data_IF_456069779465
#
_entry.id   IF_456069779465
#
_cell.length_a   1.000
_cell.length_b   1.000
_cell.length_c   1.000
_cell.angle_alpha   90.00
_cell.angle_beta   90.00
_cell.angle_gamma   90.00
#
_symmetry.space_group_name_H-M   'P 1'
#
loop_
_entity.id
_entity.type
_entity.pdbx_description
1 polymer ?
#
# COMPACT_ATOMS: atom_id res chain seq x y z
N UNK A 1 -31.33 16.63 -64.91
CA UNK A 1 -29.96 17.56 -63.44
C UNK A 1 -31.32 17.32 -62.24
N UNK A 2 -30.81 16.27 -61.09
CA UNK A 2 -31.99 16.10 -59.86
C UNK A 2 -30.87 15.72 -58.98
N UNK A 3 -30.13 16.98 -58.10
CA UNK A 3 -29.65 17.28 -57.32
C UNK A 3 -30.27 16.03 -55.98
N UNK A 4 -29.05 15.12 -55.88
CA UNK A 4 -29.14 14.03 -54.66
C UNK A 4 -28.59 14.46 -53.34
N UNK A 5 -29.60 15.55 -52.77
CA UNK A 5 -29.24 15.76 -51.12
C UNK A 5 -28.60 14.61 -50.25
N UNK A 6 -26.97 14.69 -50.51
CA UNK A 6 -26.25 14.06 -49.43
C UNK A 6 -26.53 14.84 -48.00
N UNK A 7 -27.94 14.03 -47.62
CA UNK A 7 -28.15 14.36 -45.95
C UNK A 7 -27.09 13.80 -45.14
N UNK A 8 -25.44 14.52 -44.65
CA UNK A 8 -24.62 14.03 -44.30
C UNK A 8 -25.33 14.14 -42.77
N UNK A 9 -25.67 13.22 -42.78
CA UNK A 9 -25.59 12.59 -40.79
C UNK A 9 -24.74 13.05 -40.15
N UNK A 10 -24.50 13.87 -39.60
CA UNK A 10 -24.06 14.35 -38.60
C UNK A 10 -24.20 13.63 -37.31
N UNK A 11 -23.94 12.05 -36.98
CA UNK A 11 -23.64 11.67 -35.51
C UNK A 11 -23.05 12.32 -34.53
N UNK A 12 -23.84 12.90 -33.95
CA UNK A 12 -22.59 13.51 -32.90
C UNK A 12 -22.58 12.17 -31.81
N UNK A 13 -21.24 11.74 -32.00
CA UNK A 13 -20.86 10.75 -31.39
C UNK A 13 -20.49 11.46 -30.00
N UNK A 14 -21.42 11.93 -29.25
CA UNK A 14 -21.29 12.24 -27.55
C UNK A 14 -20.89 10.98 -27.07
N UNK A 15 -19.52 11.19 -27.11
CA UNK A 15 -18.53 10.36 -26.09
C UNK A 15 -19.13 10.75 -24.79
N UNK A 16 -20.11 9.96 -23.55
CA UNK A 16 -19.98 10.23 -22.46
C UNK A 16 -18.57 9.49 -22.01
N UNK A 17 -17.67 10.69 -21.85
CA UNK A 17 -16.51 9.90 -20.51
C UNK A 17 -17.85 10.06 -19.31
N UNK A 18 -17.83 8.74 -18.94
CA UNK A 18 -18.42 9.10 -17.84
C UNK A 18 -16.69 9.57 -16.71
N UNK A 19 -17.04 10.16 -16.09
CA UNK A 19 -15.96 10.69 -15.38
C UNK A 19 -15.24 9.69 -14.64
N UNK A 20 -14.00 9.36 -15.43
CA UNK A 20 -13.32 8.90 -14.03
C UNK A 20 -12.96 9.27 -12.63
N UNK A 21 -13.87 8.36 -11.94
CA UNK A 21 -13.94 8.82 -10.35
C UNK A 21 -12.37 8.34 -9.55
N UNK A 22 -11.43 9.38 -9.51
CA UNK A 22 -10.50 9.36 -8.78
C UNK A 22 -10.95 9.33 -7.43
N UNK A 23 -10.75 8.22 -6.64
CA UNK A 23 -10.81 8.34 -5.15
C UNK A 23 -10.38 9.48 -4.45
N UNK A 24 -10.99 10.20 -3.69
CA UNK A 24 -10.92 11.72 -3.19
C UNK A 24 -9.87 11.67 -2.54
N UNK A 25 -8.71 12.09 -2.11
CA UNK A 25 -7.54 12.36 -1.10
C UNK A 25 -8.20 12.68 -0.06
N UNK A 26 -7.50 11.60 0.74
CA UNK A 26 -8.02 11.81 2.66
C UNK A 26 -7.09 12.46 3.10
N UNK A 27 -5.86 12.27 3.28
CA UNK A 27 -4.77 13.18 3.54
C UNK A 27 -3.46 12.99 2.86
N UNK A 28 -2.08 13.91 2.84
CA UNK A 28 -0.76 13.54 2.22
C UNK A 28 -0.01 14.49 2.98
N UNK A 29 1.11 14.24 2.67
CA UNK A 29 2.49 14.81 3.18
C UNK A 29 3.41 15.19 1.76
N UNK A 30 3.69 16.09 1.34
CA UNK A 30 4.74 16.40 0.33
C UNK A 30 6.22 17.44 0.92
N UNK A 31 6.16 17.21 1.95
CA UNK A 31 7.98 17.95 2.78
C UNK A 31 8.04 19.34 2.88
N UNK A 32 7.60 19.88 0.94
CA UNK A 32 7.85 21.04 0.62
C UNK A 32 7.40 22.54 1.96
N UNK A 33 6.72 22.03 2.83
CA UNK A 33 6.09 23.09 4.00
C UNK A 33 6.61 22.64 5.64
N UNK A 34 7.71 21.56 5.05
CA UNK A 34 8.14 21.23 6.56
C UNK A 34 7.39 19.79 6.66
N UNK A 35 7.17 19.71 8.03
CA UNK A 35 6.74 18.33 8.85
C UNK A 35 4.88 18.52 8.56
N UNK A 36 4.25 19.60 8.07
CA UNK A 36 3.24 19.63 7.88
C UNK A 36 2.46 18.70 7.42
N UNK A 37 1.03 18.34 7.18
CA UNK A 37 0.32 17.22 6.69
C UNK A 37 -0.63 18.02 5.83
N UNK A 38 -0.95 17.96 4.53
CA UNK A 38 -2.31 18.59 3.96
C UNK A 38 -3.25 18.00 4.56
N UNK A 39 -4.35 18.86 5.41
CA UNK A 39 -5.95 17.74 5.36
C UNK A 39 -6.32 17.62 3.86
N UNK A 40 -7.19 16.47 3.34
CA UNK A 40 -7.86 16.22 2.11
C UNK A 40 -9.34 16.18 3.13
N UNK A 41 -9.98 15.43 3.20
CA UNK A 41 -11.18 15.28 3.61
C UNK A 41 -11.05 15.12 5.32
N UNK A 42 -10.19 15.12 5.86
CA UNK A 42 -9.85 14.94 7.22
C UNK A 42 -8.89 15.36 7.50
N UNK A 43 -8.80 16.23 9.24
CA UNK A 43 -7.83 16.75 9.61
C UNK A 43 -6.63 16.35 9.52
N UNK A 44 -5.55 17.32 9.57
CA UNK A 44 -4.36 16.62 9.06
C UNK A 44 -3.38 16.15 10.38
N UNK A 45 -3.67 16.05 11.41
CA UNK A 45 -3.14 15.76 12.61
C UNK A 45 -1.79 16.67 12.95
N UNK A 46 -1.39 16.09 13.96
CA UNK A 46 -0.17 16.94 15.10
C UNK A 46 1.29 16.35 14.49
N UNK A 47 2.02 17.11 13.64
CA UNK A 47 3.30 16.56 13.42
C UNK A 47 4.22 15.85 14.69
N UNK A 48 4.19 14.71 15.19
CA UNK A 48 5.34 14.10 15.70
C UNK A 48 6.71 13.41 15.52
N UNK A 49 7.53 14.36 15.74
CA UNK A 49 9.07 14.10 15.30
C UNK A 49 10.06 13.53 16.30
N UNK A 50 10.49 12.18 16.76
CA UNK A 50 11.26 11.54 17.45
C UNK A 50 12.57 11.02 16.61
N UNK A 51 13.44 11.51 17.70
CA UNK A 51 15.05 11.52 17.02
C UNK A 51 15.52 13.27 15.90
N UNK A 52 14.11 13.87 15.99
CA UNK A 52 14.24 15.22 15.16
C UNK A 52 13.86 16.50 15.81
N UNK A 53 14.00 18.02 14.94
CA UNK A 53 13.12 18.73 15.63
C UNK A 53 12.55 19.68 14.53
N UNK A 54 10.54 19.49 15.11
CA UNK A 54 9.86 20.37 14.21
C UNK A 54 10.19 21.31 13.86
N UNK A 55 10.76 22.58 14.97
CA UNK A 55 10.57 23.82 14.37
C UNK A 55 12.13 24.17 13.59
N UNK A 56 12.99 22.90 13.13
CA UNK A 56 14.01 23.34 12.72
C UNK A 56 14.00 21.84 11.60
N UNK A 57 13.20 21.67 10.83
CA UNK A 57 13.15 20.53 10.05
C UNK A 57 14.18 20.52 9.36
N UNK A 58 15.31 21.53 8.62
CA UNK A 58 16.52 21.16 8.23
C UNK A 58 17.89 20.25 9.12
N UNK A 59 17.69 20.43 10.03
CA UNK A 59 19.24 20.34 11.04
C UNK A 59 19.77 18.58 10.85
N UNK A 60 20.36 18.84 9.71
CA UNK A 60 21.01 17.78 9.43
C UNK A 60 21.58 16.84 10.54
N UNK A 61 22.05 17.60 11.65
CA UNK A 61 22.14 16.88 13.21
C UNK A 61 21.61 15.86 13.62
N UNK A 62 20.19 15.59 12.90
CA UNK A 62 19.35 14.89 13.57
C UNK A 62 19.02 13.57 13.24
N UNK A 63 18.63 13.06 13.55
CA UNK A 63 18.15 11.36 12.84
C UNK A 63 16.68 11.63 12.09
N UNK A 64 16.22 12.44 12.58
CA UNK A 64 15.13 12.66 11.62
C UNK A 64 15.41 14.35 11.09
N UNK A 65 14.90 14.78 9.65
CA UNK A 65 15.25 15.84 9.15
C UNK A 65 15.31 15.73 7.37
N UNK A 66 14.74 17.10 7.27
CA UNK A 66 14.26 17.51 5.28
C UNK A 66 15.68 16.97 5.24
N UNK A 67 15.64 17.02 3.77
CA UNK A 67 16.70 17.18 2.76
C UNK A 67 16.26 17.30 1.74
N UNK A 68 16.48 18.65 0.89
CA UNK A 68 16.37 18.87 -0.50
C UNK A 68 17.27 17.85 -1.46
N UNK A 69 16.29 17.32 -2.44
CA UNK A 69 17.21 16.09 -3.45
C UNK A 69 17.20 17.03 -4.69
N UNK A 70 18.26 17.44 -5.15
CA UNK A 70 17.94 17.94 -6.62
C UNK A 70 17.85 16.82 -7.79
N UNK A 71 17.54 15.79 -7.39
CA UNK A 71 16.77 14.79 -8.54
C UNK A 71 15.14 14.89 -9.12
N UNK A 72 14.51 15.21 -7.81
CA UNK A 72 13.58 15.58 -7.94
C UNK A 72 12.63 16.89 -7.51
N UNK A 73 13.63 17.82 -7.21
CA UNK A 73 13.94 19.24 -6.97
C UNK A 73 12.37 19.22 -6.02
N UNK A 74 12.56 18.44 -4.80
CA UNK A 74 11.88 18.46 -3.85
C UNK A 74 12.50 17.74 -2.52
N UNK A 75 11.88 18.71 -1.69
CA UNK A 75 12.10 18.06 0.02
C UNK A 75 12.07 16.84 0.24
N UNK A 76 12.92 16.06 1.05
CA UNK A 76 12.11 14.87 1.19
C UNK A 76 12.76 14.43 3.16
N UNK A 77 12.04 13.31 3.46
CA UNK A 77 12.35 13.15 4.92
C UNK A 77 13.20 12.12 4.82
N UNK A 78 14.39 12.37 5.55
CA UNK A 78 15.21 11.41 6.28
C UNK A 78 14.98 10.92 7.63
N UNK A 79 14.86 9.29 7.38
CA UNK A 79 14.63 8.85 8.66
C UNK A 79 15.62 7.84 9.31
N UNK A 80 16.73 7.93 9.81
CA UNK A 80 17.92 7.46 10.77
C UNK A 80 19.05 7.85 9.92
N UNK A 81 20.27 8.32 11.00
CA UNK A 81 21.34 9.01 10.42
C UNK A 81 22.60 7.96 10.90
N UNK A 82 22.53 7.73 12.75
CA UNK A 82 23.75 7.55 13.48
C UNK A 82 23.51 5.71 13.31
N UNK A 83 22.38 5.26 13.23
CA UNK A 83 22.03 4.07 14.37
C UNK A 83 21.59 3.82 15.35
N UNK A 84 20.91 5.15 15.97
CA UNK A 84 20.22 5.49 17.21
C UNK A 84 18.95 4.47 17.13
N UNK A 85 18.41 4.11 18.16
CA UNK A 85 17.08 3.44 18.51
C UNK A 85 16.10 4.17 18.22
N UNK A 86 14.73 3.38 17.45
CA UNK A 86 13.18 3.83 17.01
C UNK A 86 13.89 5.72 16.96
N UNK A 87 14.25 6.57 16.15
CA UNK A 87 14.08 7.24 15.30
C UNK A 87 12.86 7.46 14.33
N UNK A 88 11.58 8.22 13.99
CA UNK A 88 10.59 8.15 13.94
C UNK A 88 9.89 9.68 13.29
N UNK A 89 8.59 9.85 12.14
CA UNK A 89 8.26 10.72 11.85
C UNK A 89 6.80 10.03 11.90
N UNK A 90 6.07 10.93 12.66
CA UNK A 90 4.13 10.69 12.71
C UNK A 90 3.99 11.61 13.03
N UNK A 91 2.23 11.20 12.93
CA UNK A 91 0.90 11.99 13.31
C UNK A 91 -0.07 11.60 14.34
N UNK A 92 0.09 12.34 15.14
CA UNK A 92 -1.08 12.14 16.42
C UNK A 92 -2.42 13.08 15.99
N UNK A 93 -3.47 12.41 16.55
CA UNK A 93 -4.96 13.18 16.76
C UNK A 93 -5.35 13.38 15.26
N UNK A 94 -4.90 12.41 14.68
CA UNK A 94 -5.31 12.09 13.03
C UNK A 94 -6.85 11.51 13.20
N UNK A 95 -7.74 11.99 12.00
CA UNK A 95 -8.88 10.79 12.53
C UNK A 95 -8.93 9.69 12.03
N UNK A 96 -9.70 9.20 12.97
CA UNK A 96 -9.46 7.23 12.92
C UNK A 96 -10.09 6.64 11.57
N UNK A 97 -10.83 7.44 10.83
CA UNK A 97 -11.26 7.37 9.76
C UNK A 97 -10.52 7.26 8.22
N UNK A 98 -9.05 7.70 8.66
CA UNK A 98 -8.81 8.48 7.29
C UNK A 98 -8.32 6.82 6.47
N UNK A 99 -8.15 5.78 7.05
CA UNK A 99 -8.31 4.91 6.13
C UNK A 99 -9.02 3.90 6.11
N UNK A 100 -10.23 3.86 7.24
CA UNK A 100 -11.80 3.49 6.87
C UNK A 100 -11.29 2.01 6.47
N UNK A 101 -12.72 1.33 6.08
CA UNK A 101 -12.86 0.10 5.43
C UNK A 101 -11.71 -0.07 3.83
N UNK A 102 -11.84 0.79 3.34
CA UNK A 102 -11.39 0.23 1.97
C UNK A 102 -10.09 1.72 1.79
N UNK A 103 -9.17 1.59 1.17
CA UNK A 103 -8.39 2.40 1.09
C UNK A 103 -7.18 2.32 0.64
N UNK A 104 -6.01 3.46 -0.14
CA UNK A 104 -5.13 3.07 -1.33
C UNK A 104 -3.66 4.24 -0.81
N UNK A 105 -2.54 4.14 -0.27
CA UNK A 105 -1.73 4.65 -0.23
C UNK A 105 -0.51 4.56 -1.47
N UNK A 106 -0.08 5.74 -1.66
CA UNK A 106 1.39 6.18 -2.70
C UNK A 106 2.07 6.81 -2.05
N UNK A 107 3.81 6.97 -2.21
CA UNK A 107 4.17 7.39 -1.65
C UNK A 107 5.72 6.94 -2.54
N UNK A 108 6.16 8.08 -2.95
CA UNK A 108 7.86 7.79 -3.06
C UNK A 108 9.04 7.54 -2.06
N UNK A 109 9.77 6.52 -2.52
CA UNK A 109 11.04 6.18 -1.82
C UNK A 109 12.38 6.38 -2.62
N UNK A 110 12.94 6.68 -2.03
CA UNK A 110 15.10 6.51 -2.76
C UNK A 110 15.59 5.36 -2.30
N UNK A 111 15.78 4.91 -3.69
CA UNK A 111 17.08 3.44 -3.39
C UNK A 111 18.24 4.21 -3.23
N UNK A 112 19.49 4.20 -2.50
CA UNK A 112 20.61 4.55 -2.30
C UNK A 112 21.32 3.63 -3.19
N UNK A 113 22.44 4.33 -3.79
CA UNK A 113 23.27 2.91 -4.38
C UNK A 113 24.20 2.28 -3.36
N UNK A 114 24.25 0.97 -3.60
CA UNK A 114 25.08 0.14 -3.02
C UNK A 114 24.16 0.01 -1.86
N UNK A 115 23.16 -0.13 -1.55
CA UNK A 115 21.96 -0.32 -0.63
C UNK A 115 22.27 -2.16 -0.36
N UNK A 116 22.73 -2.22 1.47
CA UNK A 116 23.43 -3.26 1.43
C UNK A 116 22.22 -4.46 1.77
N UNK A 117 22.30 -5.70 0.73
CA UNK A 117 20.93 -6.43 0.76
C UNK A 117 20.66 -6.86 2.66
N UNK A 118 21.54 -6.37 3.70
CA UNK A 118 21.00 -6.49 4.88
C UNK A 118 20.55 -5.25 5.53
N UNK A 119 19.80 -4.84 5.34
CA UNK A 119 19.15 -3.27 5.60
C UNK A 119 17.96 -3.88 6.50
N UNK A 120 17.96 -3.41 7.21
CA UNK A 120 16.43 -3.89 8.59
C UNK A 120 15.45 -3.06 8.21
N UNK A 121 14.34 -3.85 8.49
CA UNK A 121 12.83 -3.08 8.11
C UNK A 121 12.93 -1.78 7.78
N UNK A 122 12.58 -1.07 7.17
CA UNK A 122 12.55 0.26 6.69
C UNK A 122 10.66 0.85 6.39
N UNK A 123 10.33 0.87 7.52
CA UNK A 123 8.65 0.79 7.54
C UNK A 123 8.16 1.89 7.08
N UNK A 124 7.10 2.29 5.77
CA UNK A 124 6.90 3.87 4.91
C UNK A 124 5.79 4.10 5.88
N UNK A 125 5.00 3.44 5.99
CA UNK A 125 3.64 3.70 6.85
C UNK A 125 3.07 2.95 8.02
N UNK A 126 2.89 2.99 9.30
CA UNK A 126 2.42 2.07 10.44
C UNK A 126 1.31 3.21 10.69
N UNK A 127 0.00 3.11 11.11
CA UNK A 127 -1.21 3.01 11.92
C UNK A 127 -0.65 2.28 13.31
N UNK A 128 -0.78 3.19 14.40
CA UNK A 128 -0.74 2.22 15.37
C UNK A 128 -1.68 2.87 16.93
N UNK A 129 -2.20 2.10 17.50
CA UNK A 129 -3.26 2.69 18.38
C UNK A 129 -2.00 2.80 19.74
N UNK A 130 -1.08 2.50 20.29
CA UNK A 130 0.36 2.69 20.97
C UNK A 130 -0.02 3.91 22.32
N UNK A 131 -0.49 3.96 22.93
CA UNK A 131 -0.71 4.31 24.40
C UNK A 131 0.20 4.34 25.32
N UNK A 132 1.33 3.07 25.26
CA UNK A 132 2.60 2.96 26.24
C UNK A 132 2.25 1.98 27.54
N UNK A 133 1.03 1.62 27.31
CA UNK A 133 0.29 1.27 28.70
C UNK A 133 -0.18 -0.28 28.55
N UNK A 134 0.13 -0.94 27.34
CA UNK A 134 -0.17 -2.30 27.34
C UNK A 134 0.31 -3.32 25.99
N UNK A 135 1.17 -3.77 26.02
CA UNK A 135 1.38 -4.56 24.92
C UNK A 135 0.50 -5.75 23.91
N UNK A 136 -0.46 -5.88 25.15
CA UNK A 136 -0.88 -6.93 24.69
C UNK A 136 -2.12 -6.91 24.02
N UNK A 137 -2.37 -5.28 23.52
CA UNK A 137 -3.67 -4.68 22.16
C UNK A 137 -2.52 -3.81 21.23
N UNK A 138 -1.93 -4.96 20.78
CA UNK A 138 -0.98 -4.18 19.32
C UNK A 138 -1.57 -4.96 18.37
N UNK A 139 -2.69 -4.27 17.73
CA UNK A 139 -2.98 -3.85 16.44
C UNK A 139 -2.64 -2.83 16.14
N UNK A 140 -1.81 -3.55 14.45
CA UNK A 140 -1.15 -2.53 13.91
C UNK A 140 -0.72 -3.81 12.85
N UNK A 141 -0.68 -2.57 11.40
CA UNK A 141 -0.19 -3.20 10.18
C UNK A 141 0.82 -2.15 10.04
N UNK A 142 1.68 -2.78 9.06
CA UNK A 142 3.11 -1.69 8.49
C UNK A 142 2.96 -1.88 7.02
N UNK A 143 3.72 -1.36 5.92
CA UNK A 143 4.30 -1.41 5.06
C UNK A 143 5.34 -1.14 4.69
N UNK A 144 6.44 -1.75 4.08
CA UNK A 144 8.13 -1.26 4.01
C UNK A 144 8.46 -2.21 3.42
N UNK A 145 9.67 -1.57 2.92
CA UNK A 145 10.86 -3.02 2.79
C UNK A 145 11.68 -3.06 3.49
N UNK A 146 11.83 -4.87 3.49
CA UNK A 146 13.06 -5.27 4.21
C UNK A 146 14.33 -6.66 3.61
N UNK A 147 15.28 -6.46 4.10
CA UNK A 147 16.38 -7.33 3.43
C UNK A 147 16.25 -8.54 4.54
N UNK A 148 16.05 -8.12 5.76
CA UNK A 148 16.22 -9.35 6.55
C UNK A 148 15.75 -10.34 7.43
N UNK A 149 14.39 -10.74 6.40
CA UNK A 149 13.70 -11.54 7.21
C UNK A 149 13.93 -12.95 7.48
N UNK A 150 15.02 -13.30 6.44
CA UNK A 150 15.31 -14.82 6.88
C UNK A 150 16.79 -14.90 6.55
N UNK A 151 17.59 -15.68 7.44
CA UNK A 151 19.03 -16.02 6.72
C UNK A 151 18.99 -16.72 5.89
N UNK A 152 17.01 -17.44 5.63
CA UNK A 152 17.27 -19.06 5.07
C UNK A 152 16.94 -18.68 3.12
N UNK A 153 16.42 -17.30 3.40
CA UNK A 153 15.69 -16.91 1.91
C UNK A 153 17.11 -16.61 1.28
N UNK A 154 17.42 -16.53 0.56
CA UNK A 154 18.46 -16.34 -0.79
C UNK A 154 18.57 -15.22 -1.14
N UNK A 155 18.69 -14.49 -1.15
CA UNK A 155 19.20 -12.59 -1.86
C UNK A 155 17.53 -11.90 -1.93
N UNK A 156 17.73 -10.70 -1.76
CA UNK A 156 17.19 -9.71 -2.70
C UNK A 156 15.74 -9.24 -2.00
N UNK A 157 15.37 -7.79 -1.89
CA UNK A 157 14.14 -6.80 -1.46
C UNK A 157 12.65 -7.37 -1.43
N UNK A 158 12.77 -7.67 -0.10
CA UNK A 158 11.01 -7.91 -0.30
C UNK A 158 10.30 -6.57 0.26
N UNK A 159 8.90 -6.64 -0.36
CA UNK A 159 7.87 -5.59 0.05
C UNK A 159 7.23 -6.66 1.56
N UNK A 160 7.27 -5.89 2.76
CA UNK A 160 7.04 -6.58 3.93
C UNK A 160 5.61 -5.50 4.39
N UNK A 161 4.25 -6.61 3.91
CA UNK A 161 2.70 -6.00 4.42
C UNK A 161 2.71 -6.94 5.71
N UNK A 162 2.45 -6.02 6.79
CA UNK A 162 1.82 -7.06 8.07
C UNK A 162 0.99 -6.82 8.31
N UNK A 163 0.06 -7.00 9.05
CA UNK A 163 -0.88 -7.00 10.01
C UNK A 163 -0.47 -8.02 11.13
N UNK A 164 -0.55 -7.25 12.15
CA UNK A 164 -0.26 -7.87 13.09
C UNK A 164 -1.57 -7.35 14.47
N UNK A 165 -1.77 -8.45 15.12
CA UNK A 165 -2.79 -8.52 16.55
C UNK A 165 -2.27 -9.18 17.57
N UNK A 166 -1.44 -8.68 18.47
CA UNK A 166 -0.74 -9.18 19.65
C UNK A 166 -1.59 -9.62 20.63
N UNK A 167 -2.39 -10.55 20.84
CA UNK A 167 -3.38 -10.61 22.06
C UNK A 167 -3.04 -12.06 23.08
N UNK A 168 -1.92 -11.03 23.95
CA UNK A 168 -1.25 -12.01 24.76
C UNK A 168 -2.25 -13.03 25.66
N UNK A 169 -3.30 -12.92 26.09
CA UNK A 169 -4.88 -14.17 26.61
C UNK A 169 -4.86 -15.69 25.78
N UNK A 170 -4.20 -15.50 24.84
CA UNK A 170 -4.53 -16.93 24.03
C UNK A 170 -3.44 -17.39 23.34
N UNK A 171 -2.89 -18.87 24.04
CA UNK A 171 -1.81 -19.38 23.33
C UNK A 171 -1.95 -20.17 21.78
N UNK A 172 -3.16 -20.03 21.32
CA UNK A 172 -3.27 -20.07 20.07
C UNK A 172 -3.44 -18.74 19.25
N UNK A 173 -3.68 -17.69 19.69
CA UNK A 173 -3.38 -16.03 18.70
C UNK A 173 -1.67 -16.01 18.56
N UNK A 174 -0.93 -16.75 18.79
CA UNK A 174 0.60 -16.57 18.28
C UNK A 174 0.49 -17.23 16.58
N UNK A 175 -0.39 -18.06 16.49
CA UNK A 175 -0.39 -18.96 15.33
C UNK A 175 -1.48 -17.84 13.92
N UNK A 176 -2.03 -17.10 14.54
CA UNK A 176 -2.72 -15.56 14.11
C UNK A 176 -2.06 -14.33 13.62
N UNK A 177 -0.49 -14.62 13.92
CA UNK A 177 0.20 -13.49 13.31
C UNK A 177 0.49 -13.97 11.74
N UNK A 178 0.07 -13.33 10.59
CA UNK A 178 0.12 -13.48 9.64
C UNK A 178 1.21 -12.38 8.82
N UNK A 179 2.04 -12.91 8.49
CA UNK A 179 3.53 -11.91 8.24
C UNK A 179 3.40 -12.32 6.38
N UNK A 180 2.85 -11.41 5.44
CA UNK A 180 3.00 -11.52 4.40
C UNK A 180 3.96 -10.82 3.87
N UNK A 181 5.42 -11.57 3.47
CA UNK A 181 6.32 -11.18 2.30
C UNK A 181 6.12 -11.35 1.27
N UNK A 182 6.12 -10.35 0.61
CA UNK A 182 5.85 -10.25 -1.06
C UNK A 182 7.26 -10.05 -1.49
N UNK A 183 7.77 -11.01 -2.20
CA UNK A 183 8.98 -10.98 -3.13
C UNK A 183 8.60 -9.54 -3.92
N UNK A 184 9.51 -8.80 -3.86
CA UNK A 184 9.48 -7.98 -5.38
C UNK A 184 10.75 -7.95 -6.29
N UNK A 185 10.76 -7.54 -7.21
CA UNK A 185 12.04 -7.05 -8.19
C UNK A 185 13.00 -6.42 -7.57
N UNK A 186 14.37 -6.86 -7.71
CA UNK A 186 15.38 -6.00 -7.14
C UNK A 186 15.64 -4.53 -7.35
N UNK A 187 15.26 -3.57 -6.58
CA UNK A 187 15.42 -2.21 -6.94
C UNK A 187 16.85 -1.60 -7.33
N UNK A 188 16.50 -0.41 -8.30
CA UNK A 188 17.65 -0.04 -9.04
C UNK A 188 17.93 1.28 -8.17
N UNK A 189 19.24 1.60 -8.08
CA UNK A 189 19.42 3.11 -7.28
C UNK A 189 18.55 3.69 -8.57
N UNK A 190 17.58 4.90 -7.05
CA UNK A 190 16.80 5.79 -7.69
C UNK A 190 15.38 5.67 -7.06
N UNK A 191 14.72 6.54 -7.30
CA UNK A 191 13.58 7.40 -7.00
C UNK A 191 12.52 5.83 -7.37
N UNK A 192 11.53 5.20 -6.19
CA UNK A 192 10.80 4.61 -6.90
C UNK A 192 9.12 5.23 -6.14
N UNK A 193 8.14 4.70 -6.81
CA UNK A 193 6.68 5.08 -6.45
C UNK A 193 6.38 3.87 -6.25
N UNK A 194 6.10 3.49 -4.75
CA UNK A 194 4.89 2.60 -4.08
C UNK A 194 3.50 2.40 -4.26
N UNK A 195 2.80 1.37 -4.02
CA UNK A 195 1.20 1.67 -4.09
C UNK A 195 0.97 0.32 -3.21
N UNK A 196 0.28 0.70 -2.42
CA UNK A 196 -0.47 -0.47 -1.38
C UNK A 196 -2.12 0.25 -1.52
N UNK A 197 -3.08 -0.78 -1.78
CA UNK A 197 -4.53 -0.63 -1.45
C UNK A 197 -5.00 -1.51 -0.68
N UNK A 198 -5.84 -2.02 -0.07
CA UNK A 198 -6.93 -2.49 0.40
C UNK A 198 -8.47 -2.58 0.35
N UNK A 199 -9.04 -3.50 0.53
CA UNK A 199 -10.30 -3.42 0.38
C UNK A 199 -11.01 -4.65 1.38
N UNK A 200 -11.80 -4.08 2.69
CA UNK A 200 -12.32 -4.77 3.20
C UNK A 200 -13.05 -5.87 2.84
N UNK A 201 -13.35 -6.84 2.64
CA UNK A 201 -14.32 -7.95 2.33
C UNK A 201 -15.34 -8.80 3.34
N UNK A 202 -14.66 -8.64 4.59
CA UNK A 202 -15.48 -9.09 5.65
C UNK A 202 -15.38 -8.42 6.53
N UNK A 203 -16.54 -8.20 7.45
CA UNK A 203 -16.36 -7.27 8.23
C UNK A 203 -16.71 -8.06 9.61
N UNK A 204 -16.01 -8.53 10.55
CA UNK A 204 -15.91 -9.43 12.10
C UNK A 204 -16.28 -9.00 13.02
N UNK A 205 -17.25 -9.87 14.01
CA UNK A 205 -17.32 -8.98 15.60
C UNK A 205 -15.98 -9.42 16.24
N UNK A 206 -15.51 -8.74 17.03
CA UNK A 206 -14.84 -8.17 18.03
C UNK A 206 -13.32 -9.19 18.14
N UNK A 207 -14.21 -10.62 18.24
CA UNK A 207 -13.49 -11.86 18.33
C UNK A 207 -13.01 -12.60 17.40
N UNK A 208 -13.02 -11.91 15.89
CA UNK A 208 -12.61 -12.54 14.49
C UNK A 208 -12.09 -11.58 13.88
N UNK A 209 -11.14 -11.70 12.95
CA UNK A 209 -10.55 -10.23 12.61
C UNK A 209 -11.22 -10.03 11.10
N UNK A 210 -11.60 -8.79 10.85
CA UNK A 210 -11.57 -8.52 9.61
C UNK A 210 -11.14 -8.80 8.37
N UNK A 211 -11.36 -9.32 7.43
CA UNK A 211 -10.64 -9.56 5.91
C UNK A 211 -10.51 -8.69 5.28
N UNK A 212 -9.54 -9.15 4.43
CA UNK A 212 -9.74 -7.90 2.98
C UNK A 212 -8.92 -8.05 2.26
N UNK A 213 -8.49 -7.80 0.91
CA UNK A 213 -7.95 -7.43 -0.41
C UNK A 213 -7.03 -6.61 -0.26
N UNK A 214 -5.67 -6.78 -0.63
CA UNK A 214 -4.42 -6.58 -0.76
C UNK A 214 -3.98 -6.19 -2.32
N UNK A 215 -3.58 -5.18 -2.82
CA UNK A 215 -2.20 -5.41 -4.12
C UNK A 215 -1.60 -4.65 -3.33
N UNK A 216 -0.24 -4.70 -4.52
CA UNK A 216 1.14 -4.03 -4.26
C UNK A 216 1.07 -3.51 -5.89
N UNK A 217 1.76 -1.95 -5.65
CA UNK A 217 2.57 -2.04 -7.11
C UNK A 217 3.94 -1.03 -6.78
N UNK A 218 5.04 -1.46 -7.73
CA UNK A 218 5.80 -0.70 -7.82
C UNK A 218 5.85 -0.17 -8.83
N UNK A 219 6.66 1.01 -9.13
CA UNK A 219 6.49 2.09 -10.45
C UNK A 219 4.98 1.70 -11.44
N UNK A 220 3.84 1.64 -10.57
CA UNK A 220 3.02 1.17 -11.46
C UNK A 220 2.97 -0.19 -12.21
N UNK A 221 3.40 -0.78 -11.70
CA UNK A 221 3.79 -2.35 -11.81
C UNK A 221 3.20 -3.31 -10.68
N UNK A 222 2.07 -4.16 -11.49
CA UNK A 222 1.74 -4.95 -10.49
C UNK A 222 2.74 -6.22 -9.82
N UNK A 223 2.57 -6.07 -8.14
CA UNK A 223 3.54 -6.66 -7.98
C UNK A 223 3.00 -8.35 -7.42
N UNK A 224 1.88 -8.01 -6.42
CA UNK A 224 1.24 -8.58 -5.97
C UNK A 224 -0.50 -8.40 -5.47
N UNK A 225 -1.50 -9.65 -5.44
CA UNK A 225 -2.76 -9.25 -5.26
C UNK A 225 -2.74 -10.41 -4.39
N UNK A 226 -3.35 -10.22 -3.43
CA UNK A 226 -3.34 -10.71 -1.96
C UNK A 226 -5.27 -11.08 -1.81
N UNK A 227 -5.90 -11.84 -2.15
CA UNK A 227 -7.34 -11.77 -1.52
C UNK A 227 -7.69 -12.38 -0.27
N UNK A 228 -8.99 -12.14 0.44
CA UNK A 228 -9.55 -12.88 1.48
C UNK A 228 -8.40 -13.30 2.30
N UNK A 229 -7.60 -12.00 3.06
CA UNK A 229 -6.87 -11.96 4.03
C UNK A 229 -6.48 -11.08 5.20
N UNK A 230 -6.54 -12.34 6.41
CA UNK A 230 -6.64 -11.38 7.94
C UNK A 230 -6.53 -9.75 7.66
N UNK A 231 -7.57 -9.16 8.57
CA UNK A 231 -6.93 -7.67 8.16
C UNK A 231 -7.18 -6.88 9.63
N UNK A 232 -6.64 -6.04 9.72
CA UNK A 232 -7.02 -5.37 11.07
C UNK A 232 -7.73 -3.90 10.63
N UNK A 233 -8.97 -3.49 11.01
CA UNK A 233 -9.33 -2.37 10.16
C UNK A 233 -8.35 -1.16 10.76
N UNK A 234 -7.91 -0.25 10.08
CA UNK A 234 -7.41 0.78 10.38
C UNK A 234 -8.53 1.97 11.39
N UNK A 235 -8.47 1.84 12.44
CA UNK A 235 -9.34 3.03 13.46
C UNK A 235 -8.73 3.91 14.76
N UNK A 236 -7.57 4.25 13.70
CA UNK A 236 -6.13 4.95 14.35
C UNK A 236 -5.83 6.16 14.53
N UNK A 237 -5.91 6.39 15.34
CA UNK A 237 -5.32 8.34 15.45
C UNK A 237 -4.16 8.71 15.45
N UNK A 238 -3.07 7.25 14.90
CA UNK A 238 -1.35 7.83 14.62
C UNK A 238 -1.47 7.63 13.49
N UNK A 239 -0.72 7.88 13.05
CA UNK A 239 0.19 7.56 11.57
C UNK A 239 1.54 7.31 12.36
N UNK A 240 2.15 6.38 11.74
CA UNK A 240 4.45 6.64 11.43
C UNK A 240 4.63 6.74 10.14
N UNK A 241 6.28 6.99 10.06
CA UNK A 241 6.50 7.15 8.72
C UNK A 241 7.86 6.68 8.82
N UNK A 242 8.37 6.11 8.20
CA UNK A 242 9.83 5.89 8.38
C UNK A 242 10.07 4.41 9.88
N UNK A 243 10.81 4.10 9.87
CA UNK A 243 11.33 3.36 10.86
C UNK A 243 10.84 2.67 12.17
N UNK A 244 9.70 2.94 12.22
CA UNK A 244 9.12 2.98 13.19
C UNK A 244 8.97 1.39 14.08
N UNK A 245 8.96 1.17 14.97
CA UNK A 245 8.88 0.15 15.79
C UNK A 245 7.87 -0.16 16.96
N UNK A 246 6.41 -1.45 16.95
CA UNK A 246 6.03 -1.06 18.58
C UNK A 246 6.46 -1.52 19.47
N UNK A 247 7.05 -2.60 19.37
CA UNK A 247 7.29 -3.79 20.80
C UNK A 247 8.01 -3.22 21.89
N UNK A 248 7.60 -3.33 22.86
CA UNK A 248 7.87 -2.83 24.29
C UNK A 248 9.32 -3.36 25.10
N UNK A 249 9.68 -4.04 24.48
CA UNK A 249 11.07 -4.71 24.95
C UNK A 249 12.20 -3.93 23.88
N UNK A 250 12.42 -3.07 23.93
CA UNK A 250 13.98 -2.56 23.22
C UNK A 250 14.61 -3.69 22.21
N UNK A 251 13.98 -3.91 20.32
CA UNK A 251 14.52 -4.43 20.02
C UNK A 251 15.67 -3.79 18.95
N UNK A 252 16.92 -4.22 18.69
CA UNK A 252 18.21 -3.41 17.72
C UNK A 252 17.24 -3.14 16.27
N UNK A 253 16.32 -2.48 15.87
CA UNK A 253 15.44 -2.15 15.10
C UNK A 253 16.24 -0.96 14.51
N UNK A 254 17.74 -1.06 13.79
CA UNK A 254 18.14 -0.05 13.13
C UNK A 254 17.70 0.45 11.80
N UNK A 255 17.17 2.09 11.77
CA UNK A 255 17.51 2.39 10.53
C UNK A 255 18.85 2.52 10.05
N UNK A 256 18.61 1.13 9.37
CA UNK A 256 20.22 1.26 8.17
C UNK A 256 20.83 -0.18 8.38
N UNK A 257 21.62 -0.33 7.33
CA UNK A 257 22.51 -1.63 7.49
C UNK A 257 23.19 -1.96 8.44
N UNK A 258 22.79 -3.58 9.00
CA UNK A 258 23.51 -3.77 10.17
C UNK A 258 24.92 -3.81 10.38
N UNK A 259 25.92 -3.60 8.82
CA UNK A 259 27.09 -3.14 9.15
C UNK A 259 27.93 -2.19 9.10
N UNK A 260 26.96 -1.00 9.57
CA UNK A 260 27.58 -0.06 10.11
C UNK A 260 27.52 1.43 9.08
N UNK A 261 27.35 0.82 7.77
CA UNK A 261 26.76 1.95 6.68
C UNK A 261 25.74 2.37 6.58
N UNK A 262 25.41 2.78 7.25
CA UNK A 262 23.85 3.91 7.39
C UNK A 262 23.53 4.07 5.99
N UNK A 263 22.69 3.40 5.04
CA UNK A 263 22.18 4.42 3.60
C UNK A 263 20.78 4.54 4.31
N UNK A 264 20.46 6.01 4.57
CA UNK A 264 19.45 6.50 4.64
C UNK A 264 18.37 5.83 3.31
N UNK A 265 17.02 5.50 3.88
CA UNK A 265 15.87 5.68 2.60
C UNK A 265 15.25 7.03 2.79
N UNK A 266 15.44 7.65 1.69
CA UNK A 266 13.93 9.25 1.76
C UNK A 266 12.94 8.78 1.11
N UNK A 267 11.85 9.43 2.11
CA UNK A 267 10.72 9.56 1.59
C UNK A 267 9.95 10.61 1.03
N UNK A 268 9.01 10.44 -0.14
CA UNK A 268 8.37 11.79 -0.33
C UNK A 268 6.78 11.09 -1.07
N UNK A 269 5.77 12.66 -1.48
CA UNK A 269 4.71 12.59 -1.57
C UNK A 269 3.90 11.20 -0.99
N UNK A 270 3.60 10.92 0.23
CA UNK A 270 2.91 10.53 1.07
C UNK A 270 1.87 10.37 0.56
N UNK A 271 0.36 10.19 0.30
CA UNK A 271 -1.01 10.27 0.11
C UNK A 271 -1.59 8.98 0.16
N UNK A 272 -3.06 9.16 1.27
CA UNK A 272 -4.00 8.55 1.53
C UNK A 272 -5.23 8.76 0.70
N UNK A 273 -5.25 8.27 0.04
CA UNK A 273 -6.97 8.11 -1.09
C UNK A 273 -8.05 7.36 -0.10
N UNK A 274 -8.82 7.91 -0.72
CA UNK A 274 -10.46 6.85 -0.83
C UNK A 274 -9.72 6.00 -2.19
N UNK A 275 -9.99 4.60 -1.67
CA UNK A 275 -9.93 3.53 -2.92
C UNK A 275 -11.96 2.44 -2.58
N UNK A 276 -12.32 3.16 -4.08
CA UNK A 276 -13.23 2.26 -4.25
C UNK A 276 -12.75 1.36 -5.94
N UNK A 277 -12.98 0.08 -5.76
CA UNK A 277 -13.10 -0.51 -7.23
C UNK A 277 -13.54 -0.32 -8.16
N UNK A 278 -12.83 0.36 -9.10
CA UNK A 278 -13.76 0.96 -10.42
C UNK A 278 -14.36 -0.50 -11.27
N UNK A 279 -14.10 -1.33 -11.39
CA UNK A 279 -14.25 -2.29 -12.44
C UNK A 279 -14.09 -3.60 -11.36
N UNK A 280 -15.07 -4.88 -11.75
CA UNK A 280 -15.10 -5.69 -11.27
C UNK A 280 -14.04 -6.85 -11.60
N UNK A 281 -13.27 -7.98 -11.18
CA UNK A 281 -11.92 -8.25 -11.17
C UNK A 281 -10.67 -7.64 -11.25
N UNK A 282 -11.16 -6.16 -10.78
CA UNK A 282 -10.01 -4.67 -10.12
C UNK A 282 -10.36 -5.60 -8.67
N UNK A 283 -9.85 -5.15 -7.95
CA UNK A 283 -8.91 -5.71 -6.50
C UNK A 283 -9.70 -4.84 -5.19
N UNK A 284 -10.44 -5.90 -4.70
CA UNK A 284 -11.41 -5.51 -3.58
C UNK A 284 -12.92 -5.18 -4.12
N UNK A 285 -13.22 -5.27 -5.39
CA UNK A 285 -14.12 -5.61 -6.17
C UNK A 285 -14.90 -6.80 -5.97
N UNK A 286 -16.28 -6.83 -6.87
CA UNK A 286 -16.46 -8.12 -6.35
C UNK A 286 -15.82 -9.00 -7.82
N UNK A 287 -15.07 -10.20 -7.26
CA UNK A 287 -14.77 -11.47 -8.27
C UNK A 287 -14.84 -11.56 -9.32
N UNK A 288 -14.54 -11.13 -10.71
CA UNK A 288 -15.18 -11.88 -11.55
C UNK A 288 -16.20 -13.14 -10.98
N UNK A 289 -17.35 -13.38 -11.62
CA UNK A 289 -18.57 -14.10 -10.97
C UNK A 289 -17.99 -15.39 -12.37
N UNK A 290 -18.41 -16.73 -11.94
CA UNK A 290 -17.36 -17.90 -12.50
C UNK A 290 -18.06 -17.81 -13.82
N UNK A 291 -19.65 -17.38 -13.91
CA UNK A 291 -20.22 -17.03 -15.41
C UNK A 291 -19.77 -15.84 -16.05
N UNK A 292 -19.06 -14.67 -15.65
CA UNK A 292 -18.63 -13.63 -16.15
C UNK A 292 -17.52 -13.92 -17.55
N UNK A 293 -17.68 -14.58 -18.49
CA UNK A 293 -16.67 -15.30 -19.44
C UNK A 293 -16.15 -13.65 -20.31
N UNK A 294 -16.88 -13.02 -20.11
CA UNK A 294 -16.26 -11.23 -21.13
C UNK A 294 -15.59 -11.06 -19.72
N UNK A 295 -16.06 -11.01 -18.90
CA UNK A 295 -14.90 -10.18 -17.98
C UNK A 295 -15.30 -8.75 -17.48
N UNK A 296 -16.76 -8.64 -17.41
CA UNK A 296 -17.17 -6.92 -17.70
C UNK A 296 -18.11 -6.74 -16.78
N UNK A 297 -17.94 -7.23 -15.40
CA UNK A 297 -18.71 -7.57 -14.37
C UNK A 297 -20.15 -8.13 -14.19
N UNK A 298 -20.57 -8.56 -15.29
CA UNK A 298 -22.01 -8.67 -15.75
C UNK A 298 -22.13 -10.42 -16.03
N UNK A 299 -23.29 -11.41 -15.48
CA UNK A 299 -23.92 -12.48 -16.03
C UNK A 299 -24.53 -11.68 -17.30
N UNK A 300 -24.15 -11.72 -18.71
CA UNK A 300 -25.32 -11.76 -19.24
C UNK A 300 -25.21 -12.75 -20.36
N UNK A 301 -26.18 -12.25 -21.55
CA UNK A 301 -26.15 -12.60 -22.84
C UNK A 301 -24.62 -13.22 -23.66
N UNK A 302 -23.83 -12.38 -23.57
CA UNK A 302 -22.93 -12.59 -24.33
C UNK A 302 -22.05 -13.49 -23.88
N UNK A 303 -22.01 -13.27 -22.19
CA UNK A 303 -21.25 -14.57 -21.61
C UNK A 303 -22.07 -16.21 -22.05
N UNK A 304 -23.17 -15.60 -22.01
CA UNK A 304 -23.91 -17.22 -22.26
C UNK A 304 -23.42 -17.56 -23.84
N UNK A 305 -23.35 -16.83 -24.26
CA UNK A 305 -22.60 -16.81 -26.28
C UNK A 305 -21.39 -17.11 -25.89
N UNK A 306 -20.54 -16.66 -25.14
CA UNK A 306 -18.66 -17.24 -25.01
C UNK A 306 -19.11 -18.70 -24.24
N UNK A 307 -19.79 -19.16 -23.86
CA UNK A 307 -20.36 -20.34 -23.03
C UNK A 307 -20.49 -20.98 -24.39
N UNK A 308 -21.98 -20.77 -24.97
CA UNK A 308 -22.06 -21.42 -26.29
C UNK A 308 -21.20 -21.47 -27.29
N UNK A 309 -20.33 -21.08 -27.69
CA UNK A 309 -19.34 -21.14 -28.57
C UNK A 309 -18.23 -22.25 -28.49
N UNK A 310 -17.73 -21.60 -26.84
CA UNK A 310 -16.33 -22.63 -26.40
C UNK A 310 -17.42 -24.40 -26.13
N UNK A 311 -18.79 -24.38 -25.47
CA UNK A 311 -19.49 -25.73 -26.06
C UNK A 311 -19.63 -26.31 -27.12
N UNK A 312 -20.21 -25.59 -28.00
CA UNK A 312 -20.07 -26.03 -29.39
C UNK A 312 -18.92 -26.17 -30.05
N UNK A 313 -17.65 -25.98 -29.44
CA UNK A 313 -17.08 -26.09 -30.96
C UNK A 313 -16.10 -27.97 -30.55
N UNK A 314 -16.83 -28.19 -29.32
CA UNK A 314 -16.17 -30.05 -29.23
C UNK A 314 -17.21 -30.28 -29.29
N UNK A 315 -18.55 -29.97 -30.22
CA UNK A 315 -19.60 -30.69 -30.25
C UNK A 315 -19.70 -32.16 -31.28
N UNK A 316 -18.62 -31.81 -32.39
CA UNK A 316 -18.24 -32.88 -33.48
C UNK A 316 -17.31 -33.74 -32.99
N UNK A 317 -17.41 -35.36 -32.65
CA UNK A 317 -16.70 -35.94 -32.37
C UNK A 317 -15.49 -36.80 -33.15
N UNK A 318 -16.05 -35.84 -34.78
CA UNK A 318 -14.53 -36.54 -35.47
C UNK A 318 -13.68 -35.26 -35.68
N UNK A 319 -14.06 -33.96 -34.79
CA UNK A 319 -12.94 -33.08 -35.17
C UNK A 319 -11.74 -33.59 -34.38
N UNK A 320 -10.31 -34.08 -35.17
CA UNK A 320 -9.17 -34.22 -34.18
C UNK A 320 -8.66 -32.93 -33.66
N UNK A 321 -9.10 -31.58 -33.71
CA UNK A 321 -8.65 -30.58 -32.54
C UNK A 321 -9.51 -30.67 -31.28
N UNK A 322 -10.32 -31.53 -31.17
CA UNK A 322 -11.14 -31.62 -29.61
C UNK A 322 -10.36 -32.63 -29.38
N UNK A 323 -9.38 -32.44 -28.61
CA UNK A 323 -8.71 -32.96 -27.19
C UNK A 323 -9.47 -32.72 -26.11
N UNK A 324 -9.89 -33.58 -25.17
CA UNK A 324 -10.60 -33.87 -23.81
C UNK A 324 -9.69 -33.63 -22.83
#
# INVERSE_FOLDING_TARGET
MSNKNIMLVFAILAVFCAPVTFGALRWSIDFENGFNATAGAFPAGTPVVVGGDVNNPFDSNQEVYLKYDTTTLSNTIRVGRSGTKGPYYGFVDIDPNIFGSSGKITLDFKIPTGLSPNFNVCTFLSPSEQTGENPAYQTNWFVGINGYMDSKLPSNDFLYVRATDWYDADPDYAKNQLNWTIKVPTFTAGWHTYEFAWYETQHNSPTHRDRADYYVKVDGSLIAVIHDTLWVRPGYTKVNVGCYWTGVSTPDFYCGAADGNIKPIYLDNIKVWDYTPDQCGEMGAMSYMPGDLTHNCYVDMKDIKIFAEQWLQCTTPADPNCDE
#
